data_IF_960820093325
#
_entry.id   IF_960820093325
#
_cell.length_a   1.000
_cell.length_b   1.000
_cell.length_c   1.000
_cell.angle_alpha   90.00
_cell.angle_beta   90.00
_cell.angle_gamma   90.00
#
_symmetry.space_group_name_H-M   'P 1'
#
loop_
_entity.id
_entity.type
_entity.pdbx_description
1 polymer ?
#
# COMPACT_ATOMS: atom_id res chain seq x y z
N UNK A 1 -6.83 19.14 -13.79
CA UNK A 1 -5.14 19.03 -14.14
C UNK A 1 -4.75 18.65 -14.36
N UNK A 2 -3.68 18.48 -15.32
CA UNK A 2 -3.18 17.22 -16.09
C UNK A 2 -1.85 16.93 -14.97
N UNK A 3 -1.74 15.78 -14.03
CA UNK A 3 -0.38 15.57 -13.30
C UNK A 3 0.76 14.79 -13.98
N UNK A 4 1.52 15.40 -14.12
CA UNK A 4 2.74 14.75 -14.61
C UNK A 4 3.20 13.67 -13.93
N UNK A 5 2.90 12.39 -14.59
CA UNK A 5 3.45 11.01 -14.22
C UNK A 5 4.87 10.45 -15.05
N UNK A 6 5.59 10.65 -14.45
CA UNK A 6 7.02 10.04 -14.63
C UNK A 6 7.37 8.25 -13.93
N UNK A 7 7.67 7.97 -15.28
CA UNK A 7 7.99 6.57 -15.10
C UNK A 7 9.51 6.40 -14.42
N UNK A 8 9.66 5.48 -14.06
CA UNK A 8 10.89 5.66 -12.98
C UNK A 8 11.11 3.72 -12.69
N UNK A 9 12.50 3.94 -12.96
CA UNK A 9 13.44 2.32 -12.48
C UNK A 9 14.14 2.44 -11.38
N UNK A 10 13.31 2.10 -10.12
CA UNK A 10 14.26 2.11 -8.91
C UNK A 10 14.89 0.77 -8.37
N UNK A 11 16.37 1.15 -8.39
CA UNK A 11 17.10 0.47 -7.74
C UNK A 11 16.51 -0.36 -6.11
N UNK A 12 16.42 -1.09 -6.21
CA UNK A 12 16.42 -2.04 -4.36
C UNK A 12 17.70 -3.09 -4.20
N UNK A 13 18.53 -2.73 -3.80
CA UNK A 13 19.32 -4.15 -3.48
C UNK A 13 20.11 -4.81 -5.07
N UNK A 14 20.00 -5.60 -5.65
CA UNK A 14 20.73 -6.19 -6.44
C UNK A 14 19.72 -6.05 -8.05
N UNK A 15 18.29 -5.75 -7.74
CA UNK A 15 17.40 -5.41 -8.80
C UNK A 15 17.08 -4.56 -9.16
N UNK A 16 16.12 -3.56 -10.00
CA UNK A 16 15.42 -2.80 -10.30
C UNK A 16 13.90 -3.03 -10.42
N UNK A 17 13.02 -2.02 -9.94
CA UNK A 17 11.33 -2.35 -9.87
C UNK A 17 10.82 -1.41 -10.62
N UNK A 18 10.29 -1.22 -11.81
CA UNK A 18 9.32 -0.21 -12.18
C UNK A 18 8.53 0.29 -11.88
N UNK A 19 8.14 1.58 -11.70
CA UNK A 19 6.92 2.26 -11.34
C UNK A 19 6.81 3.92 -12.04
N UNK A 20 5.66 4.07 -11.26
CA UNK A 20 5.07 5.23 -11.68
C UNK A 20 4.44 6.27 -11.22
N UNK A 21 5.80 7.59 -10.62
CA UNK A 21 5.58 8.46 -9.82
C UNK A 21 4.94 10.05 -10.34
N UNK A 22 3.88 10.05 -9.27
CA UNK A 22 3.23 10.97 -9.51
C UNK A 22 2.71 12.51 -8.63
N UNK A 23 3.60 13.44 -8.67
CA UNK A 23 3.34 14.11 -7.39
C UNK A 23 2.40 15.62 -8.30
N UNK A 24 1.58 15.64 -7.58
CA UNK A 24 0.51 16.67 -7.84
C UNK A 24 1.28 18.34 -6.91
N UNK A 25 0.60 19.47 -7.63
CA UNK A 25 1.43 20.63 -6.85
C UNK A 25 1.10 20.88 -5.45
N UNK A 26 2.43 21.23 -4.52
CA UNK A 26 1.57 21.04 -3.45
C UNK A 26 1.19 19.55 -2.63
N UNK A 27 2.09 18.63 -3.48
CA UNK A 27 2.03 17.43 -2.43
C UNK A 27 2.37 17.79 -1.35
N UNK A 28 2.23 17.09 -0.20
CA UNK A 28 3.20 17.29 1.58
C UNK A 28 4.03 15.83 1.60
N UNK A 29 3.42 14.89 0.76
CA UNK A 29 3.16 13.29 1.61
C UNK A 29 3.38 12.31 0.04
N UNK A 30 4.06 11.06 -0.28
CA UNK A 30 3.56 10.42 -1.18
C UNK A 30 2.96 8.93 -0.61
N UNK A 31 2.09 8.25 -0.84
CA UNK A 31 1.56 6.94 -1.04
C UNK A 31 2.18 6.14 -2.14
N UNK A 32 2.96 4.78 -1.28
CA UNK A 32 3.31 3.99 -1.88
C UNK A 32 2.27 3.01 -1.65
N UNK A 33 2.08 1.90 -3.07
CA UNK A 33 0.96 1.14 -3.50
C UNK A 33 1.99 -0.43 -3.29
N UNK A 34 1.43 -0.90 -2.71
CA UNK A 34 1.63 -2.73 -2.48
C UNK A 34 0.84 -3.12 -2.96
N UNK A 35 0.78 -3.98 -4.32
CA UNK A 35 -0.37 -4.64 -4.98
C UNK A 35 -0.49 -6.24 -4.33
N UNK A 36 -1.86 -6.43 -4.35
CA UNK A 36 -2.09 -7.94 -4.10
C UNK A 36 -1.11 -9.10 -4.97
N UNK A 37 -1.11 -10.10 -4.73
CA UNK A 37 -0.69 -11.21 -5.62
C UNK A 37 -1.57 -11.43 -6.94
N UNK A 38 -0.69 -11.69 -7.88
CA UNK A 38 -1.00 -11.33 -9.20
C UNK A 38 -1.92 -10.26 -10.16
N UNK A 39 -0.82 -8.95 -9.26
CA UNK A 39 -1.69 -7.82 -9.48
C UNK A 39 -0.19 -6.93 -9.79
N UNK A 40 -0.30 -5.71 -10.53
CA UNK A 40 0.89 -5.09 -10.77
C UNK A 40 0.47 -3.57 -10.87
N UNK A 41 1.87 -2.73 -10.77
CA UNK A 41 1.37 -1.20 -11.11
C UNK A 41 0.32 -0.72 -11.86
N UNK A 42 0.10 -1.80 -12.93
CA UNK A 42 -1.21 -0.90 -13.85
C UNK A 42 -2.44 -1.73 -12.94
N UNK A 43 -2.56 -2.42 -12.38
CA UNK A 43 -4.29 -2.85 -11.32
C UNK A 43 -5.24 -1.49 -11.48
N UNK A 44 -6.30 -1.95 -12.23
CA UNK A 44 -7.26 -0.47 -12.56
C UNK A 44 -7.72 -0.13 -11.34
N UNK A 45 -8.33 -0.51 -10.33
CA UNK A 45 -8.35 -0.95 -8.83
C UNK A 45 -7.44 0.57 -8.29
N UNK A 46 -5.96 0.11 -7.98
CA UNK A 46 -5.49 1.29 -7.50
C UNK A 46 -4.94 2.36 -8.22
N UNK A 47 -5.16 2.14 -9.35
CA UNK A 47 -4.91 3.49 -10.54
C UNK A 47 -5.90 4.46 -10.73
N UNK A 48 -7.42 3.58 -9.97
CA UNK A 48 -8.52 4.59 -9.76
C UNK A 48 -7.81 5.38 -8.20
N UNK A 49 -7.89 4.24 -7.52
CA UNK A 49 -7.48 5.41 -6.00
C UNK A 49 -6.22 5.74 -6.27
N UNK A 50 -4.90 5.62 -6.78
CA UNK A 50 -4.43 6.58 -6.83
C UNK A 50 -4.46 7.99 -7.74
N UNK A 51 -5.16 8.17 -8.37
CA UNK A 51 -5.91 9.32 -9.68
C UNK A 51 -6.44 9.60 -7.95
N UNK A 52 -7.85 9.22 -7.60
CA UNK A 52 -8.64 10.33 -6.15
C UNK A 52 -7.51 10.93 -5.07
N UNK A 53 -6.08 10.19 -4.61
CA UNK A 53 -5.62 10.43 -3.80
C UNK A 53 -4.55 11.93 -4.45
N UNK A 54 -4.28 12.08 -6.48
CA UNK A 54 -3.26 12.98 -6.73
C UNK A 54 -4.51 13.97 -6.89
N UNK A 55 -5.94 13.70 -7.23
CA UNK A 55 -6.90 14.82 -6.90
C UNK A 55 -6.78 16.23 -5.62
N UNK A 56 -6.55 14.82 -4.15
CA UNK A 56 -6.73 15.15 -2.87
C UNK A 56 -5.10 15.97 -2.69
N UNK A 57 -4.30 16.33 -3.86
CA UNK A 57 -2.72 16.54 -3.37
C UNK A 57 -1.98 15.68 -2.42
N UNK A 58 -2.76 14.23 -2.50
CA UNK A 58 -1.52 13.37 -1.99
C UNK A 58 -0.46 12.91 -3.41
N UNK A 59 0.89 12.77 -3.36
CA UNK A 59 1.74 12.04 -4.41
C UNK A 59 1.24 10.90 -4.31
N UNK A 60 1.65 9.77 -5.15
CA UNK A 60 1.72 8.46 -5.89
C UNK A 60 2.41 7.96 -6.41
N UNK A 61 3.06 6.99 -5.69
CA UNK A 61 4.34 5.56 -6.28
C UNK A 61 2.84 4.50 -6.72
N UNK A 62 3.13 4.05 -8.10
CA UNK A 62 2.76 2.57 -8.02
C UNK A 62 3.61 2.11 -8.24
N UNK A 63 4.15 0.65 -8.05
CA UNK A 63 5.19 0.45 -8.69
C UNK A 63 5.04 -1.17 -8.68
N UNK A 64 5.80 -2.36 -9.51
CA UNK A 64 5.49 -4.03 -9.11
C UNK A 64 6.65 -4.18 -8.12
N UNK A 65 6.09 -5.35 -7.16
CA UNK A 65 6.62 -5.56 -6.25
C UNK A 65 7.83 -6.60 -6.38
N UNK A 66 7.83 -7.32 -8.07
CA UNK A 66 8.23 -8.00 -8.28
C UNK A 66 9.17 -8.07 -9.35
N UNK A 67 10.28 -7.97 -10.01
CA UNK A 67 11.07 -7.74 -11.30
C UNK A 67 10.07 -8.52 -12.50
N UNK A 68 10.05 -8.07 -14.13
CA UNK A 68 9.42 -9.06 -14.80
C UNK A 68 10.26 -10.16 -15.06
N UNK A 69 11.08 -10.65 -14.69
CA UNK A 69 12.02 -12.18 -14.30
C UNK A 69 11.22 -12.67 -13.50
N UNK A 70 10.95 -12.48 -12.18
CA UNK A 70 10.64 -12.54 -11.08
C UNK A 70 8.99 -13.13 -11.68
N UNK A 71 8.45 -11.87 -12.30
CA UNK A 71 6.91 -12.30 -12.98
C UNK A 71 6.87 -13.54 -13.79
N UNK A 72 7.55 -13.34 -14.70
CA UNK A 72 7.42 -14.53 -15.48
C UNK A 72 7.58 -16.08 -14.95
N UNK A 73 8.55 -15.77 -13.88
CA UNK A 73 8.69 -16.97 -12.83
C UNK A 73 7.50 -17.24 -11.99
N UNK A 74 6.83 -16.35 -11.56
CA UNK A 74 6.09 -16.10 -10.10
C UNK A 74 4.67 -16.78 -11.01
N UNK A 75 3.93 -16.40 -12.47
CA UNK A 75 2.78 -17.03 -13.09
C UNK A 75 2.81 -18.72 -13.57
N UNK A 76 3.62 -18.78 -13.42
CA UNK A 76 3.95 -20.16 -13.50
C UNK A 76 3.81 -21.33 -12.00
N UNK A 77 4.65 -20.94 -11.23
CA UNK A 77 4.99 -21.24 -9.52
C UNK A 77 4.38 -20.74 -8.63
N UNK A 78 4.06 -19.49 -8.21
CA UNK A 78 3.25 -18.60 -7.86
C UNK A 78 4.62 -18.52 -6.32
N UNK A 79 5.73 -18.86 -6.49
CA UNK A 79 6.73 -18.52 -5.84
C UNK A 79 7.34 -17.15 -4.98
N UNK A 80 6.92 -16.27 -5.67
CA UNK A 80 6.91 -14.79 -5.27
C UNK A 80 6.02 -14.06 -4.73
N UNK A 81 5.05 -14.12 -5.65
CA UNK A 81 3.86 -13.33 -4.68
C UNK A 81 3.15 -13.68 -2.92
N UNK A 82 3.61 -14.95 -3.03
CA UNK A 82 3.02 -15.29 -1.63
C UNK A 82 4.50 -15.08 -0.17
N UNK A 83 5.58 -14.83 -0.75
CA UNK A 83 7.12 -14.31 -0.18
C UNK A 83 6.88 -13.02 -0.10
N UNK A 84 5.95 -12.54 1.29
CA UNK A 84 5.66 -11.75 2.27
C UNK A 84 6.72 -10.73 2.58
N UNK A 85 7.71 -11.62 3.23
CA UNK A 85 9.10 -10.91 3.32
C UNK A 85 10.18 -10.31 2.09
N UNK A 86 10.08 -11.16 0.79
CA UNK A 86 10.62 -9.96 -0.48
C UNK A 86 9.94 -9.19 -0.47
N UNK A 87 8.67 -8.99 -0.72
CA UNK A 87 7.76 -7.98 -0.77
C UNK A 87 8.12 -6.98 0.10
N UNK A 88 7.81 -7.12 0.78
CA UNK A 88 8.11 -6.35 2.58
C UNK A 88 9.26 -5.54 2.52
N UNK A 89 10.89 -6.06 1.73
CA UNK A 89 12.24 -5.54 1.38
C UNK A 89 11.99 -4.67 0.28
N UNK A 90 10.98 -5.25 -1.29
CA UNK A 90 10.93 -4.49 -2.26
C UNK A 90 10.31 -2.87 -1.71
N UNK A 91 9.32 -3.26 -0.64
CA UNK A 91 8.64 -1.46 -0.09
C UNK A 91 9.54 -1.16 0.21
N UNK A 92 10.13 -1.44 1.18
CA UNK A 92 11.63 -0.95 1.99
C UNK A 92 12.20 -0.13 1.14
N UNK A 93 13.03 -0.74 0.48
CA UNK A 93 14.13 -0.06 -0.29
C UNK A 93 13.53 0.63 -1.62
N UNK A 94 12.38 0.59 -2.36
CA UNK A 94 11.73 1.63 -2.44
C UNK A 94 11.55 2.83 -1.81
N UNK A 95 11.19 2.87 -0.60
CA UNK A 95 11.39 3.70 0.42
C UNK A 95 12.32 4.48 0.69
N UNK A 96 13.52 3.98 0.85
CA UNK A 96 14.98 4.18 1.05
C UNK A 96 15.38 5.38 0.00
N UNK A 97 14.68 4.75 -1.17
CA UNK A 97 15.22 5.16 -2.32
C UNK A 97 14.41 6.71 -2.62
N UNK A 98 13.14 6.72 -2.38
CA UNK A 98 12.21 7.96 -2.32
C UNK A 98 13.41 8.81 -1.41
N UNK A 99 13.97 8.30 -0.19
CA UNK A 99 13.95 9.52 0.96
C UNK A 99 15.32 10.38 0.50
N UNK A 100 15.70 9.48 -0.45
CA UNK A 100 16.99 9.89 -0.97
C UNK A 100 17.14 10.65 -2.36
N UNK A 101 15.95 10.83 -2.74
CA UNK A 101 15.09 11.54 -4.37
C UNK A 101 15.03 13.00 -3.99
N UNK A 102 15.75 13.74 -4.79
CA UNK A 102 15.63 14.76 -4.45
C UNK A 102 14.61 15.77 -4.55
N UNK A 103 13.20 15.09 -5.24
CA UNK A 103 11.53 15.47 -4.85
C UNK A 103 10.81 15.14 -4.34
N UNK A 104 11.48 14.11 -3.50
CA UNK A 104 10.60 13.37 -2.51
C UNK A 104 11.15 13.39 -1.37
N UNK A 105 12.16 13.75 -0.87
CA UNK A 105 13.54 13.53 0.30
C UNK A 105 13.04 14.00 1.89
N UNK A 106 11.64 15.46 1.43
CA UNK A 106 11.32 16.31 2.41
C UNK A 106 9.95 15.82 2.65
N UNK A 107 9.02 14.91 1.73
CA UNK A 107 7.77 14.35 2.10
C UNK A 107 7.63 13.40 2.94
N UNK A 108 6.47 13.55 3.63
CA UNK A 108 5.80 12.02 4.37
C UNK A 108 5.89 10.80 3.52
N UNK A 109 6.04 9.54 4.19
CA UNK A 109 5.82 8.28 3.05
C UNK A 109 4.15 7.68 3.76
N UNK A 110 3.18 7.40 3.01
CA UNK A 110 2.45 6.28 3.43
C UNK A 110 2.32 5.08 2.21
N UNK A 111 1.58 4.18 3.30
CA UNK A 111 1.58 2.88 2.44
C UNK A 111 0.10 2.41 2.21
N UNK A 112 -0.60 1.99 0.94
CA UNK A 112 -1.04 1.43 0.62
C UNK A 112 -1.15 -0.07 0.22
N UNK A 113 -1.86 -1.13 0.79
CA UNK A 113 -1.55 -2.26 0.40
C UNK A 113 -2.91 -3.09 0.55
N UNK A 114 -2.87 -4.01 -1.00
CA UNK A 114 -3.86 -4.40 -1.13
C UNK A 114 -4.06 -6.38 -1.10
N UNK A 115 -4.82 -6.66 -0.38
CA UNK A 115 -4.39 -8.18 0.31
C UNK A 115 -3.29 -8.61 0.46
N UNK A 116 -2.55 -9.37 -0.24
CA UNK A 116 -1.50 -9.60 0.23
C UNK A 116 -0.13 -8.31 0.49
N UNK A 117 -0.15 -7.40 -0.71
CA UNK A 117 0.53 -6.37 -0.50
C UNK A 117 0.58 -5.42 1.01
N UNK A 118 -0.98 -5.85 1.72
CA UNK A 118 -1.37 -4.86 3.06
C UNK A 118 -0.48 -6.02 4.26
N UNK A 119 0.10 -7.16 4.13
CA UNK A 119 0.79 -7.63 5.00
C UNK A 119 2.27 -7.05 4.40
N UNK A 120 3.00 -6.70 3.09
CA UNK A 120 4.20 -6.16 2.93
C UNK A 120 3.99 -5.22 3.12
N UNK A 121 3.41 -4.10 3.22
CA UNK A 121 3.09 -2.61 4.24
C UNK A 121 3.16 -2.60 5.47
N UNK A 122 2.54 -3.43 6.29
CA UNK A 122 2.74 -3.84 7.49
C UNK A 122 4.05 -4.31 8.01
N UNK A 123 4.61 -5.14 7.57
CA UNK A 123 5.97 -5.71 7.79
C UNK A 123 7.30 -4.36 7.63
N UNK A 124 6.45 -3.83 6.46
CA UNK A 124 8.02 -2.79 6.04
C UNK A 124 7.34 -1.58 6.81
N UNK A 125 6.59 -1.01 7.54
CA UNK A 125 6.38 -0.12 8.75
C UNK A 125 6.69 -0.69 9.74
N UNK A 126 6.87 -1.77 10.30
CA UNK A 126 7.28 -2.48 11.27
C UNK A 126 9.21 -2.22 11.17
N UNK A 127 9.54 -2.04 10.16
CA UNK A 127 10.97 -2.82 10.17
C UNK A 127 11.51 -0.91 9.99
N UNK A 128 10.65 0.05 9.44
CA UNK A 128 10.48 1.53 9.34
C UNK A 128 10.09 2.50 10.59
N UNK A 129 10.45 2.32 11.07
CA UNK A 129 9.78 3.26 12.71
C UNK A 129 9.96 4.57 12.53
N UNK A 130 8.83 4.91 12.50
CA UNK A 130 8.86 6.46 12.53
C UNK A 130 9.22 7.48 11.13
N UNK A 131 9.54 6.52 10.12
CA UNK A 131 9.33 6.50 8.70
C UNK A 131 8.45 6.74 7.76
N UNK A 132 7.45 5.90 8.14
CA UNK A 132 5.84 5.46 7.70
C UNK A 132 4.40 6.57 8.25
N UNK A 133 4.72 7.24 7.80
CA UNK A 133 3.62 8.39 8.64
C UNK A 133 2.50 7.65 8.95
N UNK A 134 2.12 6.74 7.83
CA UNK A 134 0.06 6.13 7.92
C UNK A 134 0.51 5.00 6.74
N UNK A 135 -0.41 3.84 7.25
CA UNK A 135 -0.83 2.66 6.59
C UNK A 135 -2.48 2.31 6.24
N UNK A 136 -2.34 2.50 5.25
CA UNK A 136 -4.19 1.85 4.75
C UNK A 136 -4.07 -0.13 4.03
N UNK A 137 -4.42 -0.44 4.79
CA UNK A 137 -5.13 -1.70 3.96
C UNK A 137 -6.30 -2.33 3.49
N UNK A 138 -6.25 -2.27 2.37
CA UNK A 138 -7.36 -2.41 1.74
C UNK A 138 -7.95 -4.36 1.17
N UNK A 139 -8.67 -4.67 1.92
CA UNK A 139 -8.92 -6.23 2.16
C UNK A 139 -7.73 -6.75 2.24
N UNK A 140 -6.87 -6.43 2.87
CA UNK A 140 -5.71 -7.17 3.37
C UNK A 140 -5.41 -8.17 4.42
N UNK A 141 -4.92 -8.97 4.12
CA UNK A 141 -4.16 -10.35 4.85
C UNK A 141 -3.38 -9.63 5.63
N UNK A 142 -3.55 -8.57 6.99
CA UNK A 142 -2.39 -8.76 8.44
C UNK A 142 -2.29 -9.70 8.64
N UNK A 143 -2.63 -10.62 8.66
CA UNK A 143 -2.42 -12.43 9.46
C UNK A 143 -1.04 -12.84 9.00
N UNK A 144 -0.56 -12.42 7.77
CA UNK A 144 0.81 -12.70 7.18
C UNK A 144 1.47 -11.60 7.75
N UNK A 145 1.07 -10.65 8.38
CA UNK A 145 2.55 -9.92 9.03
C UNK A 145 2.93 -10.25 10.29
N UNK A 146 2.04 -11.29 11.06
CA UNK A 146 2.13 -12.19 12.25
C UNK A 146 2.92 -11.28 13.29
N UNK A 147 4.04 -12.02 13.70
CA UNK A 147 5.04 -11.36 15.33
C UNK A 147 5.35 -9.60 14.58
N UNK A 148 5.24 -9.17 13.49
CA UNK A 148 5.37 -7.58 13.40
C UNK A 148 4.30 -6.75 13.42
N UNK A 149 2.85 -7.48 13.63
CA UNK A 149 2.01 -6.20 13.88
C UNK A 149 2.30 -5.46 14.86
N UNK A 150 2.47 -6.27 15.90
CA UNK A 150 2.72 -5.48 17.54
C UNK A 150 4.17 -4.37 17.64
N UNK A 151 4.74 -4.53 16.23
CA UNK A 151 5.68 -3.54 16.25
C UNK A 151 5.75 -2.25 15.19
N UNK A 152 4.80 -2.31 14.76
CA UNK A 152 4.03 -1.43 13.71
C UNK A 152 3.19 0.16 15.11
N UNK A 153 3.87 1.02 14.42
CA UNK A 153 4.04 2.28 15.28
C UNK A 153 3.28 3.17 14.36
N UNK A 154 2.64 2.87 12.80
CA UNK A 154 2.27 4.07 12.27
C UNK A 154 1.00 3.53 12.04
N UNK A 155 -0.04 4.85 12.58
CA UNK A 155 -1.42 5.09 12.45
C UNK A 155 -1.45 3.82 10.91
N UNK A 156 -2.79 3.34 11.12
CA UNK A 156 -3.30 1.79 10.65
C UNK A 156 -4.73 1.88 10.27
N UNK A 157 -5.27 2.14 8.96
CA UNK A 157 -6.46 1.99 8.75
C UNK A 157 -6.63 0.54 7.91
N UNK A 158 -7.87 -0.32 8.39
CA UNK A 158 -8.00 -1.62 7.86
C UNK A 158 -9.39 -1.06 7.16
N UNK A 159 -9.39 -1.75 5.67
CA UNK A 159 -10.64 -1.74 5.28
C UNK A 159 -11.25 -2.97 4.69
N UNK A 160 -11.97 -3.27 4.86
CA UNK A 160 -12.50 -4.31 4.41
C UNK A 160 -14.18 -4.96 4.09
N UNK A 161 -14.40 -5.68 3.14
CA UNK A 161 -15.86 -5.78 1.94
C UNK A 161 -16.43 -6.53 3.44
N UNK A 162 -18.03 -5.78 3.58
CA UNK A 162 -18.89 -6.40 4.57
C UNK A 162 -19.65 -7.74 4.11
N UNK A 163 -19.22 -8.63 2.75
CA UNK A 163 -19.07 -9.79 2.47
C UNK A 163 -17.87 -10.23 2.63
N UNK A 164 -16.74 -9.92 2.94
CA UNK A 164 -16.06 -10.77 2.96
C UNK A 164 -15.43 -10.97 4.78
N UNK A 165 -16.64 -12.47 4.72
CA UNK A 165 -16.16 -12.61 6.60
C UNK A 165 -15.15 -13.07 6.84
N UNK A 166 -14.36 -14.02 6.29
CA UNK A 166 -12.84 -14.44 6.59
C UNK A 166 -12.04 -13.51 6.68
N UNK A 167 -12.16 -12.23 6.07
CA UNK A 167 -10.83 -11.42 5.90
C UNK A 167 -11.62 -10.28 7.35
N UNK A 168 -12.36 -10.49 7.44
CA UNK A 168 -12.88 -9.81 8.74
C UNK A 168 -12.36 -10.02 9.88
N UNK A 169 -12.43 -11.55 9.85
CA UNK A 169 -12.06 -12.19 11.46
C UNK A 169 -10.63 -11.83 11.02
N UNK A 170 -10.01 -11.97 10.34
CA UNK A 170 -8.73 -11.99 10.23
C UNK A 170 -8.09 -10.50 10.48
N UNK A 171 -8.87 -9.31 10.11
CA UNK A 171 -8.63 -8.27 10.12
C UNK A 171 -8.33 -8.10 11.91
N UNK A 172 -9.99 -8.25 12.24
CA UNK A 172 -10.08 -8.32 13.52
C UNK A 172 -9.23 -8.58 15.00
N UNK A 173 -8.55 -10.23 14.30
CA UNK A 173 -7.08 -10.71 14.99
C UNK A 173 -6.36 -9.58 15.15
N UNK A 174 -5.72 -9.36 14.02
CA UNK A 174 -4.86 -8.69 13.47
C UNK A 174 -4.53 -7.54 14.35
N UNK A 175 -5.75 -6.63 14.71
CA UNK A 175 -6.14 -5.41 15.76
C UNK A 175 -5.99 -5.41 16.75
N UNK A 176 -6.34 -6.73 17.25
CA UNK A 176 -5.73 -6.82 18.62
C UNK A 176 -4.20 -6.94 18.80
N UNK A 177 -3.58 -7.56 18.39
CA UNK A 177 -1.78 -7.54 18.29
C UNK A 177 -1.28 -6.00 18.29
N UNK A 178 -2.23 -5.54 16.83
CA UNK A 178 -1.49 -3.98 16.99
C UNK A 178 -1.34 -3.33 18.01
N UNK A 179 -0.73 -2.08 18.62
CA UNK A 179 -0.87 -1.31 19.67
C UNK A 179 -0.27 0.20 19.26
N UNK A 180 -0.07 0.56 17.72
CA UNK A 180 -0.53 1.65 17.30
C UNK A 180 -1.85 2.26 17.31
N UNK A 181 -2.26 3.70 16.89
CA UNK A 181 -3.36 3.75 16.60
C UNK A 181 -4.08 3.18 15.45
N UNK A 182 -5.17 2.42 15.36
CA UNK A 182 -5.55 2.09 14.33
C UNK A 182 -7.21 1.77 14.31
N UNK A 183 -7.71 1.69 13.14
CA UNK A 183 -9.32 1.80 12.82
C UNK A 183 -9.57 0.62 11.54
N UNK A 184 -10.43 -0.06 12.15
CA UNK A 184 -10.89 -1.18 11.42
C UNK A 184 -12.54 -0.27 10.69
N UNK A 185 -12.62 -0.45 9.20
CA UNK A 185 -13.88 -0.09 8.92
C UNK A 185 -14.86 -0.92 7.60
N UNK A 186 -15.49 -1.94 8.11
CA UNK A 186 -16.16 -2.35 7.28
C UNK A 186 -17.00 -1.71 6.12
N UNK A 187 -17.31 -2.21 5.05
CA UNK A 187 -17.65 -1.29 3.86
C UNK A 187 -18.78 -2.19 3.35
N UNK A 188 -20.20 -1.95 3.30
CA UNK A 188 -21.07 -2.54 3.76
C UNK A 188 -21.45 -2.95 2.04
N UNK A 189 -22.13 -4.40 1.91
CA UNK A 189 -22.35 -4.86 0.71
C UNK A 189 -20.98 -4.83 -0.35
N UNK A 190 -19.89 -4.67 0.06
CA UNK A 190 -18.42 -4.72 -0.96
C UNK A 190 -18.07 -6.22 -0.69
N UNK A 191 -17.24 -7.08 -1.78
CA UNK A 191 -16.51 -7.99 -1.82
C UNK A 191 -15.41 -7.67 -1.69
N UNK A 192 -14.52 -8.78 -1.76
CA UNK A 192 -13.05 -8.80 -1.44
C UNK A 192 -12.16 -7.66 -2.45
N UNK A 193 -12.86 -7.52 -3.30
CA UNK A 193 -12.29 -6.53 -4.69
C UNK A 193 -12.83 -5.08 -4.73
N UNK A 194 -13.58 -5.08 -4.01
CA UNK A 194 -14.29 -3.98 -3.75
C UNK A 194 -14.70 -2.91 -5.06
N UNK A 195 -15.47 -4.52 -6.36
CA UNK A 195 -16.12 -3.69 -7.60
C UNK A 195 -17.51 -3.51 -7.40
N UNK A 196 -18.32 -3.73 -6.86
CA UNK A 196 -19.89 -3.08 -6.57
C UNK A 196 -19.37 -1.47 -6.61
N UNK A 197 -20.44 -1.00 -7.32
CA UNK A 197 -20.70 0.31 -7.83
C UNK A 197 -20.87 1.67 -6.28
N UNK A 198 -19.91 2.27 -6.26
CA UNK A 198 -19.52 3.03 -5.10
C UNK A 198 -18.56 2.51 -3.98
N UNK A 199 -18.62 1.52 -4.09
CA UNK A 199 -17.57 0.57 -2.98
C UNK A 199 -16.13 1.34 -3.04
N UNK A 200 -15.43 1.22 -4.20
CA UNK A 200 -13.96 1.95 -4.18
C UNK A 200 -13.94 3.15 -4.18
N UNK A 201 -14.91 4.12 -4.28
CA UNK A 201 -15.17 5.11 -4.05
C UNK A 201 -15.08 5.56 -3.04
N UNK A 202 -15.53 4.96 -1.52
CA UNK A 202 -15.44 4.53 -0.17
C UNK A 202 -14.22 4.58 0.15
N UNK A 203 -13.31 3.19 -0.19
CA UNK A 203 -12.45 2.97 0.14
C UNK A 203 -11.12 4.22 -0.36
N UNK A 204 -11.47 4.69 -1.48
CA UNK A 204 -10.37 5.86 -1.68
C UNK A 204 -11.02 7.22 -0.49
N UNK A 205 -12.24 7.66 -0.19
CA UNK A 205 -12.59 8.74 0.42
C UNK A 205 -12.01 8.08 2.07
N UNK A 206 -11.94 7.22 2.48
CA UNK A 206 -11.72 6.70 3.85
C UNK A 206 -9.91 6.76 3.83
N UNK A 207 -9.42 6.44 2.66
CA UNK A 207 -8.44 6.42 2.90
C UNK A 207 -7.57 7.80 2.37
N UNK A 208 -8.16 8.94 2.09
CA UNK A 208 -7.69 10.31 1.74
C UNK A 208 -7.73 10.80 3.15
N UNK A 209 -9.23 10.53 3.83
CA UNK A 209 -9.05 11.27 4.98
C UNK A 209 -7.90 10.77 6.16
N UNK A 210 -7.67 9.29 6.25
CA UNK A 210 -6.59 9.18 6.32
C UNK A 210 -5.66 9.66 6.45
N UNK A 211 -4.67 9.87 5.05
CA UNK A 211 -3.54 10.03 4.97
C UNK A 211 -3.66 11.75 5.24
N UNK A 212 -4.52 12.10 4.49
CA UNK A 212 -4.04 13.75 5.01
C UNK A 212 -4.31 13.93 6.02
N UNK A 213 -4.44 13.00 7.64
CA UNK A 213 -4.56 13.64 8.97
C UNK A 213 -2.81 13.43 9.24
N UNK A 214 -2.25 12.31 8.69
CA UNK A 214 -0.56 12.09 8.96
C UNK A 214 0.68 12.40 7.95
N UNK A 215 0.11 12.55 6.92
CA UNK A 215 1.28 13.05 5.75
C UNK A 215 0.99 14.26 5.89
N UNK A 216 1.98 15.09 6.09
CA UNK A 216 2.18 16.53 6.76
C UNK A 216 3.08 17.45 6.41
#
# INVERSE_FOLDING_TARGET
>A
MIHQQTEIRIPVGSVKVEGTLTLPSGAKGVVLFAHGSGSSRFSTRNQYVAKEFNKSALGTLLFDLLTAEEEETDVLTAEFRFNIPLLASRLIGVTEWLRNDPKTKNMAFGYFGASTGAAAALIAAAKLPGEVAAVVSRGGRPDFAGKYLASVVAPTLLLVGGLDTEVIELNEQAMEQMTSEKKLVIIPGATHLFEEPGKLEEVAKFSIDWFLRYLR
#
